data_IF_149402985692
#
_entry.id   IF_149402985692
#
_cell.length_a   1.000
_cell.length_b   1.000
_cell.length_c   1.000
_cell.angle_alpha   90.00
_cell.angle_beta   90.00
_cell.angle_gamma   90.00
#
_symmetry.space_group_name_H-M   'P 1'
#
loop_
_entity.id
_entity.type
_entity.pdbx_description
1 polymer ?
#
# COMPACT_ATOMS: atom_id res chain seq x y z
N UNK A 1 -29.11 -13.31 50.48
CA UNK A 1 -27.73 -13.66 50.06
C UNK A 1 -28.84 -13.80 48.41
N UNK A 2 -28.13 -12.39 47.46
CA UNK A 2 -28.46 -12.16 45.79
C UNK A 2 -27.05 -12.66 45.08
N UNK A 3 -27.46 -13.53 44.66
CA UNK A 3 -26.32 -14.00 43.49
C UNK A 3 -26.44 -13.13 42.85
N UNK A 4 -25.27 -12.12 42.26
CA UNK A 4 -24.93 -11.57 40.86
C UNK A 4 -24.81 -12.31 40.05
N UNK A 5 -25.78 -12.78 39.38
CA UNK A 5 -25.22 -13.35 37.75
C UNK A 5 -24.47 -11.77 37.31
N UNK A 6 -22.96 -11.71 36.74
CA UNK A 6 -22.29 -11.05 36.38
C UNK A 6 -22.82 -11.59 34.58
N UNK A 7 -23.63 -11.50 33.98
CA UNK A 7 -23.81 -11.56 32.68
C UNK A 7 -22.26 -11.18 31.81
N UNK A 8 -21.27 -11.50 31.94
CA UNK A 8 -19.71 -11.06 30.84
C UNK A 8 -20.33 -10.80 29.60
N UNK A 9 -20.74 -10.05 29.19
CA UNK A 9 -21.46 -9.38 27.95
C UNK A 9 -19.81 -9.46 27.12
N UNK A 10 -19.50 -10.74 26.73
CA UNK A 10 -18.65 -10.42 25.71
C UNK A 10 -18.76 -9.37 24.56
N UNK A 11 -17.81 -8.51 24.38
CA UNK A 11 -17.87 -7.61 23.51
C UNK A 11 -17.55 -8.27 22.08
N UNK A 12 -18.46 -8.57 21.43
CA UNK A 12 -18.83 -8.85 19.64
C UNK A 12 -17.82 -7.99 19.25
N UNK A 13 -16.36 -8.18 18.84
CA UNK A 13 -16.12 -7.40 17.92
C UNK A 13 -16.62 -7.91 16.69
N UNK A 14 -17.62 -7.62 15.95
CA UNK A 14 -18.10 -7.91 14.91
C UNK A 14 -17.53 -7.03 13.48
N UNK A 15 -16.48 -6.34 13.68
CA UNK A 15 -16.05 -5.18 12.64
C UNK A 15 -14.71 -5.84 12.34
N UNK A 16 -14.93 -6.25 11.17
CA UNK A 16 -13.42 -7.00 10.74
C UNK A 16 -12.78 -5.92 10.66
N UNK A 17 -11.27 -6.60 11.35
CA UNK A 17 -10.03 -4.98 11.15
C UNK A 17 -9.90 -4.67 9.86
N UNK A 18 -10.18 -3.73 9.43
CA UNK A 18 -9.90 -2.87 8.30
C UNK A 18 -8.72 -2.49 8.23
N UNK A 19 -7.71 -2.22 7.32
CA UNK A 19 -6.58 -1.40 7.10
C UNK A 19 -7.22 -0.67 5.44
N UNK A 20 -6.30 0.84 6.18
CA UNK A 20 -6.62 1.47 4.34
C UNK A 20 -4.90 1.75 4.25
N UNK A 21 -4.52 1.99 3.08
CA UNK A 21 -3.26 1.75 2.75
C UNK A 21 -3.13 3.26 1.71
N UNK A 22 -1.70 4.44 1.83
CA UNK A 22 -2.23 5.24 0.41
C UNK A 22 -0.74 4.72 -0.29
N UNK A 23 -0.80 4.56 -1.39
CA UNK A 23 0.34 3.99 -2.06
C UNK A 23 0.82 4.86 -2.63
N UNK A 24 0.35 5.55 -3.42
CA UNK A 24 0.74 6.63 -4.17
C UNK A 24 -0.05 8.24 -4.11
N UNK A 25 0.66 8.90 -4.80
CA UNK A 25 -0.34 10.42 -5.07
C UNK A 25 -0.21 11.25 -6.12
N UNK A 26 0.35 10.26 -7.14
CA UNK A 26 0.86 10.82 -8.53
C UNK A 26 1.68 12.11 -8.48
N UNK A 27 2.65 12.24 -7.47
CA UNK A 27 3.84 13.17 -7.50
C UNK A 27 5.12 12.24 -8.06
N UNK A 28 5.81 13.09 -8.04
CA UNK A 28 7.41 12.62 -8.52
C UNK A 28 7.67 11.56 -6.90
N UNK A 29 8.71 10.32 -7.40
CA UNK A 29 8.78 9.95 -6.37
C UNK A 29 10.17 10.33 -5.75
N UNK A 30 11.41 10.34 -4.54
CA UNK A 30 12.57 10.51 -4.19
C UNK A 30 13.40 10.27 -5.13
N UNK A 31 14.37 11.20 -5.35
CA UNK A 31 15.45 10.57 -6.06
C UNK A 31 15.99 9.22 -5.86
N UNK A 32 16.03 8.62 -6.69
CA UNK A 32 16.62 7.02 -6.82
C UNK A 32 17.86 6.92 -7.49
N UNK A 33 18.55 5.89 -7.49
CA UNK A 33 19.67 5.29 -8.46
C UNK A 33 19.35 3.96 -9.09
N UNK A 34 19.07 3.88 -10.38
CA UNK A 34 19.57 3.07 -11.37
C UNK A 34 20.68 1.53 -10.92
N UNK A 35 20.66 0.72 -11.80
CA UNK A 35 21.13 -0.56 -11.82
C UNK A 35 22.90 -0.18 -12.25
N UNK A 36 22.81 0.92 -12.88
CA UNK A 36 23.68 1.64 -13.51
C UNK A 36 24.67 3.01 -12.94
N UNK A 37 23.95 3.16 -11.56
CA UNK A 37 24.46 4.15 -10.52
C UNK A 37 23.56 5.85 -10.77
N UNK A 38 23.00 5.52 -12.02
CA UNK A 38 22.40 6.85 -12.95
C UNK A 38 21.10 7.19 -11.70
N UNK A 39 20.96 8.89 -11.00
CA UNK A 39 19.51 9.23 -10.51
C UNK A 39 18.89 9.46 -11.65
N UNK A 40 17.56 8.88 -10.82
CA UNK A 40 16.27 9.46 -11.54
C UNK A 40 14.93 9.73 -10.62
N UNK A 41 13.89 10.62 -11.20
CA UNK A 41 13.01 10.00 -10.58
C UNK A 41 11.49 9.89 -11.11
N UNK A 42 10.66 9.20 -10.63
CA UNK A 42 9.70 8.73 -11.45
C UNK A 42 8.21 9.15 -10.71
N UNK A 43 7.65 9.27 -11.62
CA UNK A 43 6.14 9.89 -11.67
C UNK A 43 4.94 8.74 -12.10
N UNK A 44 4.27 8.40 -11.92
CA UNK A 44 3.05 7.09 -12.09
C UNK A 44 1.73 8.30 -12.30
N UNK A 45 1.21 8.82 -13.45
CA UNK A 45 -0.16 9.15 -13.66
C UNK A 45 -1.40 8.65 -13.02
N UNK A 46 -2.56 9.56 -13.06
CA UNK A 46 -4.01 8.32 -12.13
C UNK A 46 -4.30 7.78 -13.30
N UNK A 47 -4.37 7.93 -14.29
CA UNK A 47 -4.55 7.49 -15.65
C UNK A 47 -3.91 5.77 -16.06
N UNK A 48 -2.87 6.36 -15.26
CA UNK A 48 -1.91 5.28 -15.53
C UNK A 48 -2.62 3.37 -14.66
N UNK A 49 -2.75 4.23 -13.21
CA UNK A 49 -3.01 4.04 -12.01
C UNK A 49 -4.33 2.78 -12.53
N UNK A 50 -5.67 3.97 -12.95
CA UNK A 50 -7.07 3.40 -13.22
C UNK A 50 -7.00 2.10 -14.04
N UNK A 51 -5.82 2.40 -15.09
CA UNK A 51 -5.69 1.43 -16.11
C UNK A 51 -4.90 -0.14 -15.94
N UNK A 52 -4.48 0.09 -14.77
CA UNK A 52 -3.69 -1.08 -14.13
C UNK A 52 -4.35 -1.72 -13.16
N UNK A 53 -5.04 -1.02 -12.37
CA UNK A 53 -6.13 -1.58 -11.21
C UNK A 53 -6.85 -3.12 -11.08
N UNK A 54 -6.88 -3.53 -12.75
CA UNK A 54 -8.34 -4.57 -12.89
C UNK A 54 -7.32 -5.97 -12.61
N UNK A 55 -6.32 -6.19 -12.45
CA UNK A 55 -5.87 -7.43 -12.10
C UNK A 55 -6.03 -7.48 -10.52
N UNK A 56 -5.48 -9.12 -10.28
CA UNK A 56 -5.60 -9.55 -8.79
C UNK A 56 -3.95 -9.01 -8.36
N UNK A 57 -3.98 -8.07 -7.26
CA UNK A 57 -2.78 -7.42 -7.35
C UNK A 57 -2.35 -8.69 -5.71
N UNK A 58 -1.18 -9.17 -5.55
CA UNK A 58 -0.84 -9.35 -4.48
C UNK A 58 -0.56 -8.72 -3.33
N UNK A 59 -0.60 -8.52 -1.86
CA UNK A 59 -0.49 -8.05 -0.89
C UNK A 59 0.81 -8.62 -0.10
N UNK A 60 1.11 -7.86 0.08
CA UNK A 60 2.77 -8.87 0.94
C UNK A 60 2.91 -7.53 2.18
N UNK A 61 3.60 -8.42 3.09
CA UNK A 61 4.76 -7.43 3.74
C UNK A 61 6.20 -7.55 4.02
N UNK A 62 6.92 -6.63 3.84
CA UNK A 62 7.66 -6.74 3.43
C UNK A 62 8.19 -6.97 2.20
N UNK A 63 7.61 -7.66 1.39
CA UNK A 63 8.18 -8.15 -0.10
C UNK A 63 7.89 -9.36 -0.09
N UNK A 64 8.00 -9.95 1.39
CA UNK A 64 7.90 -11.16 1.66
C UNK A 64 6.74 -11.91 1.31
N UNK A 65 6.25 -13.08 0.19
CA UNK A 65 5.57 -13.83 -0.31
C UNK A 65 4.33 -14.16 1.36
N UNK A 66 3.53 -13.16 1.86
CA UNK A 66 2.58 -13.99 2.47
C UNK A 66 1.28 -13.54 1.92
N UNK A 67 0.90 -14.23 0.71
CA UNK A 67 -0.46 -14.04 -0.18
C UNK A 67 -1.92 -13.91 0.69
N UNK A 68 -1.61 -14.22 2.10
CA UNK A 68 -2.47 -14.36 2.58
C UNK A 68 -3.09 -13.19 4.04
N UNK A 69 -2.65 -12.25 4.14
CA UNK A 69 -2.46 -11.86 5.38
C UNK A 69 -3.93 -10.47 5.14
N UNK A 70 -4.21 -10.44 4.27
CA UNK A 70 -5.98 -9.65 4.01
C UNK A 70 -6.72 -10.58 3.35
N UNK A 71 -7.87 -10.31 3.17
CA UNK A 71 -9.02 -10.67 2.26
C UNK A 71 -10.03 -9.22 1.66
N UNK A 72 -10.54 -9.36 0.73
CA UNK A 72 -11.57 -8.54 0.53
C UNK A 72 -10.89 -6.94 0.00
N UNK A 73 -9.42 -7.78 -0.26
CA UNK A 73 -8.84 -6.45 -1.05
C UNK A 73 -9.27 -6.00 -2.28
N UNK A 74 -9.27 -4.00 -2.27
CA UNK A 74 -9.40 -3.47 -3.37
C UNK A 74 -8.94 -2.33 -3.23
N UNK A 75 -8.22 -1.83 -4.95
CA UNK A 75 -7.22 -1.02 -5.06
C UNK A 75 -8.38 0.48 -5.74
N UNK A 76 -7.78 1.34 -5.56
CA UNK A 76 -9.02 2.50 -5.96
C UNK A 76 -7.74 3.67 -6.13
N UNK A 77 -8.35 3.90 -7.57
CA UNK A 77 -7.55 5.57 -7.96
C UNK A 77 -8.39 6.99 -7.35
N UNK A 78 -8.43 7.24 -6.43
CA UNK A 78 -9.03 8.74 -6.09
C UNK A 78 -8.19 9.72 -6.71
N UNK A 79 -9.00 11.08 -6.51
CA UNK A 79 -7.83 12.41 -7.22
C UNK A 79 -7.19 12.82 -5.73
N UNK A 80 -6.92 12.36 -4.61
CA UNK A 80 -5.54 12.22 -3.98
C UNK A 80 -4.73 11.55 -3.81
N UNK A 81 -4.64 10.52 -4.59
CA UNK A 81 -3.76 9.11 -4.75
C UNK A 81 -4.72 7.90 -5.03
N UNK A 82 -3.86 6.59 -4.36
CA UNK A 82 -4.24 5.35 -4.62
C UNK A 82 -3.98 4.64 -3.42
N UNK A 83 -5.09 3.99 -3.23
CA UNK A 83 -5.79 3.66 -1.78
C UNK A 83 -6.17 2.10 -1.86
N UNK A 84 -5.39 1.21 -1.25
CA UNK A 84 -5.58 -0.36 -1.23
C UNK A 84 -6.68 -0.43 -0.22
N UNK A 85 -7.48 -0.84 0.07
CA UNK A 85 -8.34 -1.40 1.18
C UNK A 85 -8.34 -2.94 1.39
N UNK A 86 -8.13 -3.40 2.45
CA UNK A 86 -8.15 -4.69 2.69
C UNK A 86 -8.77 -5.36 4.48
N UNK A 87 -9.44 -5.91 4.17
CA UNK A 87 -9.66 -6.79 5.67
C UNK A 87 -8.44 -7.93 6.08
N UNK A 88 -8.13 -7.49 7.56
CA UNK A 88 -7.23 -8.43 7.80
C UNK A 88 -7.97 -9.78 8.41
N UNK A 89 -7.47 -10.86 8.29
CA UNK A 89 -7.61 -12.16 9.01
C UNK A 89 -7.99 -12.38 10.58
N UNK A 90 -8.52 -13.04 10.82
CA UNK A 90 -8.22 -12.93 12.66
C UNK A 90 -6.90 -13.38 13.08
N UNK A 91 -6.15 -14.07 12.50
CA UNK A 91 -4.90 -14.43 13.01
C UNK A 91 -3.62 -13.30 12.79
N UNK A 92 -4.47 -12.27 12.13
CA UNK A 92 -3.27 -11.10 11.70
C UNK A 92 -3.51 -9.79 12.38
N UNK A 93 -4.00 -9.74 13.53
CA UNK A 93 -3.98 -8.66 14.35
C UNK A 93 -2.78 -7.73 14.71
N UNK A 94 -1.93 -9.03 14.83
CA UNK A 94 -0.26 -8.03 14.86
C UNK A 94 -0.19 -7.51 14.26
N UNK A 95 -0.49 -7.40 12.98
CA UNK A 95 -0.15 -6.25 11.68
C UNK A 95 -0.77 -4.84 12.24
N UNK A 96 -2.36 -4.91 12.88
CA UNK A 96 -3.10 -3.56 13.14
C UNK A 96 -2.47 -2.74 14.29
N UNK A 97 -1.92 -3.91 15.20
CA UNK A 97 -0.81 -3.14 16.49
C UNK A 97 0.33 -2.66 15.94
N UNK A 98 0.95 -3.50 14.84
CA UNK A 98 2.45 -2.49 13.88
C UNK A 98 1.62 -1.51 13.49
N UNK A 99 0.34 -1.12 12.98
CA UNK A 99 -0.18 -0.56 12.26
C UNK A 99 -0.18 0.92 13.45
N UNK A 100 -1.26 1.20 14.58
CA UNK A 100 -1.12 1.41 15.68
C UNK A 100 -0.04 2.05 16.10
N UNK A 101 1.03 1.18 16.46
CA UNK A 101 2.09 1.62 17.10
C UNK A 101 3.47 2.17 15.95
N UNK A 102 2.97 2.39 15.14
CA UNK A 102 3.75 3.30 13.52
C UNK A 102 5.30 2.47 13.68
N UNK A 103 5.07 0.88 13.48
CA UNK A 103 6.05 0.15 13.25
C UNK A 103 5.73 -0.29 11.43
N UNK A 104 4.58 -0.09 11.07
CA UNK A 104 3.82 -0.24 10.02
C UNK A 104 3.42 0.34 9.69
N UNK A 105 4.30 1.28 8.47
CA UNK A 105 3.73 2.54 8.52
C UNK A 105 3.91 2.99 6.41
N UNK A 106 4.27 2.16 5.88
CA UNK A 106 4.38 2.94 4.59
C UNK A 106 4.74 1.86 3.43
N UNK A 107 3.92 2.07 2.15
CA UNK A 107 3.56 1.05 1.56
C UNK A 107 4.76 1.37 0.42
N UNK A 108 4.94 0.08 -0.76
CA UNK A 108 5.92 0.54 -1.78
C UNK A 108 4.74 -0.48 -2.83
N UNK A 109 4.86 -0.36 -4.18
CA UNK A 109 4.71 -1.47 -5.11
C UNK A 109 5.40 -1.94 -6.49
N UNK A 110 5.52 -3.21 -6.67
CA UNK A 110 5.77 -3.73 -7.80
C UNK A 110 5.18 -4.07 -8.79
N UNK A 111 5.97 -3.43 -10.24
CA UNK A 111 4.94 -3.44 -11.09
C UNK A 111 6.39 -3.54 -12.37
N UNK A 112 5.65 -3.82 -13.81
CA UNK A 112 6.16 -4.52 -14.96
C UNK A 112 6.02 -2.89 -15.87
N UNK A 113 7.04 -2.42 -16.30
CA UNK A 113 6.34 -0.97 -17.61
C UNK A 113 6.38 -1.42 -18.30
N UNK A 114 5.31 -1.19 -18.80
CA UNK A 114 5.10 -1.05 -20.45
C UNK A 114 5.51 -0.29 -21.39
N UNK A 115 5.15 0.80 -21.18
CA UNK A 115 5.06 1.95 -21.79
C UNK A 115 6.11 3.31 -20.86
N UNK A 116 6.77 3.79 -21.25
CA UNK A 116 7.19 5.27 -20.56
C UNK A 116 8.12 6.14 -21.36
N UNK A 117 8.29 7.52 -20.73
CA UNK A 117 9.20 8.80 -21.65
C UNK A 117 9.98 9.23 -20.59
N UNK A 118 10.89 9.32 -21.59
CA UNK A 118 12.50 9.32 -19.96
C UNK A 118 13.13 11.01 -20.91
N UNK A 119 13.07 11.61 -20.08
CA UNK A 119 13.53 13.29 -20.25
C UNK A 119 14.84 13.11 -19.44
N UNK A 120 15.87 13.55 -20.21
CA UNK A 120 17.29 13.89 -19.61
C UNK A 120 17.00 15.14 -19.04
N UNK A 121 17.59 14.89 -17.47
CA UNK A 121 17.41 16.32 -16.93
C UNK A 121 18.87 16.95 -16.57
N UNK A 122 20.13 16.65 -17.24
CA UNK A 122 21.47 16.48 -17.07
C UNK A 122 22.16 15.21 -16.17
N UNK A 123 22.07 15.66 -14.66
CA UNK A 123 22.96 14.94 -13.74
C UNK A 123 21.67 13.54 -13.47
N UNK A 124 20.30 13.85 -13.79
CA UNK A 124 19.61 12.88 -13.32
C UNK A 124 18.26 12.77 -14.65
N UNK A 125 17.56 11.97 -14.85
CA UNK A 125 16.55 11.87 -15.43
C UNK A 125 14.81 11.15 -15.02
N UNK A 126 14.05 12.00 -15.34
CA UNK A 126 12.89 11.94 -14.89
C UNK A 126 12.29 10.13 -15.94
N UNK A 127 11.71 9.08 -15.06
CA UNK A 127 10.81 8.34 -15.95
C UNK A 127 8.95 8.80 -15.69
N UNK A 128 8.25 9.41 -16.95
CA UNK A 128 6.97 9.59 -16.75
C UNK A 128 6.08 7.65 -17.57
N UNK A 129 5.90 7.34 -16.17
CA UNK A 129 5.25 6.14 -16.44
C UNK A 129 4.24 6.71 -17.50
N UNK A 130 3.70 5.55 -18.77
CA UNK A 130 2.63 5.82 -19.79
C UNK A 130 1.92 4.42 -19.39
N UNK A 131 2.48 3.32 -19.40
CA UNK A 131 1.66 2.39 -19.24
C UNK A 131 2.67 1.30 -17.85
N UNK A 132 1.41 0.44 -17.20
CA UNK A 132 2.19 -0.70 -16.68
C UNK A 132 1.10 -1.78 -16.03
N UNK A 133 2.13 -2.70 -15.68
CA UNK A 133 1.18 -4.25 -15.32
C UNK A 133 1.50 -4.19 -13.67
N UNK A 134 0.48 -3.50 -12.79
CA UNK A 134 0.91 -3.34 -11.31
C UNK A 134 0.76 -4.98 -11.01
N UNK A 135 1.57 -5.59 -9.80
CA UNK A 135 2.44 -7.12 -9.49
C UNK A 135 1.58 -7.12 -8.14
N UNK A 136 2.13 -6.25 -7.31
CA UNK A 136 2.06 -6.50 -5.57
C UNK A 136 1.99 -5.48 -5.14
N UNK A 137 1.57 -5.13 -3.66
CA UNK A 137 1.84 -4.02 -2.96
C UNK A 137 2.14 -4.26 -1.95
N UNK A 138 2.96 -4.14 -1.32
CA UNK A 138 3.97 -4.34 -0.11
C UNK A 138 3.75 -3.50 0.83
N UNK A 139 2.88 -3.54 2.42
CA UNK A 139 3.07 -2.93 3.38
C UNK A 139 4.54 -2.85 4.09
N UNK A 140 5.01 -2.07 4.71
CA UNK A 140 6.75 -1.72 5.09
C UNK A 140 6.51 -1.21 5.99
N UNK A 141 7.79 -1.91 6.80
CA UNK A 141 8.82 -0.83 8.04
C UNK A 141 9.22 -0.02 7.93
N UNK A 142 9.52 0.31 6.72
CA UNK A 142 10.95 1.12 6.63
C UNK A 142 10.26 2.13 4.90
N UNK A 143 11.42 2.80 4.82
CA UNK A 143 11.52 4.15 4.32
C UNK A 143 10.92 3.41 2.59
N UNK A 144 10.25 4.26 1.70
CA UNK A 144 10.19 3.71 0.25
C UNK A 144 10.37 5.05 -0.52
N UNK A 145 10.47 3.91 -1.71
CA UNK A 145 10.54 5.12 -2.77
C UNK A 145 9.66 6.47 -3.13
N UNK A 146 8.24 5.96 -3.09
CA UNK A 146 7.04 6.99 -3.27
C UNK A 146 7.19 8.03 -2.01
N UNK A 147 6.68 8.86 -2.04
CA UNK A 147 6.55 10.27 -1.07
C UNK A 147 5.16 9.95 -0.39
N UNK A 148 4.73 10.06 0.57
CA UNK A 148 3.10 10.16 1.45
C UNK A 148 2.76 9.26 1.36
N UNK A 149 3.67 7.95 1.27
CA UNK A 149 2.52 6.62 1.82
C UNK A 149 2.18 6.56 3.15
N UNK A 150 1.23 5.99 3.42
CA UNK A 150 0.60 5.84 4.74
C UNK A 150 -0.44 4.40 4.70
N UNK A 151 -0.21 3.93 6.25
CA UNK A 151 -0.99 2.93 6.64
C UNK A 151 -1.68 2.97 7.62
N UNK A 152 -3.16 3.07 7.80
CA UNK A 152 -3.88 3.39 8.41
C UNK A 152 -5.54 2.68 9.26
N UNK A 153 -5.67 2.12 9.94
CA UNK A 153 -6.61 1.50 10.45
C UNK A 153 -8.02 2.14 9.98
N UNK A 154 -8.60 1.53 9.08
CA UNK A 154 -10.27 2.19 8.53
C UNK A 154 -11.31 1.87 9.53
N UNK A 155 -11.97 2.98 10.17
CA UNK A 155 -12.80 2.90 11.36
C UNK A 155 -14.06 3.17 9.96
N UNK A 156 -15.04 2.01 10.65
CA UNK A 156 -16.48 2.32 10.13
C UNK A 156 -17.07 3.62 10.67
#
# INVERSE_FOLDING_TARGET
MLEKSTLDFEIRELDGHKIRAKINNYQWSKMLTDRKGRKFREIVPKKVWESAINQEVRVYLNHSDYVSIGQNVTINALDDGVFLEMELRENELGILDAVKSNRLHSCSFGFVCTDEEIVNCGDYYERIIKSMKLKEVSLLDRETAYNHTEIMEKRL
#
